data_IF_803548174540
#
_entry.id   IF_803548174540
#
_cell.length_a   1.000
_cell.length_b   1.000
_cell.length_c   1.000
_cell.angle_alpha   90.00
_cell.angle_beta   90.00
_cell.angle_gamma   90.00
#
_symmetry.space_group_name_H-M   'P 1'
#
loop_
_entity.id
_entity.type
_entity.pdbx_description
1 polymer ?
2 non-polymer ?
3 non-polymer ?
4 non-polymer ?
5 non-polymer ?
6 water ?
#
# COMPACT_ATOMS: atom_id res chain seq x y z
N UNK A 12 17.97 -6.79 -11.36
CA UNK A 12 16.99 -6.94 -10.27
C UNK A 12 16.59 -5.58 -9.67
N UNK A 13 15.26 -5.34 -9.46
CA UNK A 13 14.82 -4.04 -8.88
C UNK A 13 15.13 -4.06 -7.40
N UNK A 14 15.87 -3.06 -6.87
CA UNK A 14 16.18 -3.07 -5.44
C UNK A 14 14.89 -3.08 -4.59
N UNK A 15 14.97 -3.72 -3.42
CA UNK A 15 13.88 -3.76 -2.47
C UNK A 15 13.78 -2.40 -1.82
N UNK A 16 12.60 -2.06 -1.29
CA UNK A 16 12.42 -0.78 -0.62
C UNK A 16 13.35 -0.72 0.59
N UNK A 17 13.94 0.46 0.91
CA UNK A 17 14.64 0.57 2.20
C UNK A 17 13.57 0.39 3.28
N UNK A 18 13.93 -0.22 4.41
CA UNK A 18 12.99 -0.50 5.49
C UNK A 18 13.07 0.49 6.67
N UNK A 19 14.24 1.14 6.87
CA UNK A 19 14.45 2.07 8.00
C UNK A 19 14.45 3.54 7.64
N UNK A 20 13.74 4.33 8.45
CA UNK A 20 13.66 5.80 8.34
C UNK A 20 13.78 6.43 9.73
N UNK A 21 14.50 7.56 9.87
CA UNK A 21 14.66 8.19 11.20
C UNK A 21 13.32 8.54 11.87
N UNK A 22 12.37 9.07 11.09
CA UNK A 22 11.07 9.49 11.55
C UNK A 22 10.01 8.93 10.58
N UNK A 23 8.88 9.61 10.44
CA UNK A 23 7.79 9.18 9.58
C UNK A 23 8.20 9.16 8.11
N UNK A 24 7.71 8.16 7.38
CA UNK A 24 8.02 7.98 5.97
C UNK A 24 6.79 8.02 5.08
N UNK A 25 7.00 8.24 3.78
CA UNK A 25 5.95 8.29 2.79
C UNK A 25 6.39 7.66 1.46
N UNK A 26 5.47 6.89 0.89
CA UNK A 26 5.58 6.28 -0.42
C UNK A 26 4.34 6.62 -1.21
N UNK A 27 4.44 6.58 -2.53
CA UNK A 27 3.31 6.91 -3.41
C UNK A 27 3.12 5.83 -4.48
N UNK A 28 1.89 5.71 -4.98
CA UNK A 28 1.54 4.77 -6.05
C UNK A 28 0.80 5.57 -7.09
N UNK A 29 1.18 5.44 -8.37
CA UNK A 29 0.54 6.20 -9.44
C UNK A 29 0.29 5.36 -10.67
N UNK A 30 -0.98 5.00 -10.90
CA UNK A 30 -1.37 4.24 -12.07
C UNK A 30 -1.49 5.20 -13.27
N UNK A 31 -0.79 4.89 -14.36
CA UNK A 31 -0.78 5.74 -15.55
C UNK A 31 -1.96 5.45 -16.45
N UNK A 32 -2.38 6.48 -17.22
CA UNK A 32 -3.42 6.35 -18.24
C UNK A 32 -2.75 6.60 -19.60
N UNK A 33 -3.27 5.95 -20.63
CA UNK A 33 -2.81 6.14 -22.00
C UNK A 33 -1.98 5.02 -22.58
N UNK A 34 -1.61 4.03 -21.75
CA UNK A 34 -0.80 2.90 -22.21
C UNK A 34 -0.99 1.64 -21.40
N UNK A 35 -0.41 0.55 -21.91
CA UNK A 35 -0.34 -0.72 -21.18
C UNK A 35 1.08 -1.28 -21.26
N UNK A 36 1.40 -2.25 -20.40
CA UNK A 36 2.60 -3.06 -20.48
C UNK A 36 2.09 -4.48 -20.78
N UNK A 37 2.73 -5.20 -21.70
CA UNK A 37 2.36 -6.58 -21.97
C UNK A 37 3.56 -7.42 -21.59
N UNK A 38 3.33 -8.53 -20.89
CA UNK A 38 4.40 -9.39 -20.38
C UNK A 38 3.96 -10.85 -20.42
N UNK A 39 4.87 -11.85 -20.34
CA UNK A 39 4.41 -13.26 -20.27
C UNK A 39 3.52 -13.47 -19.02
N UNK A 40 2.59 -14.42 -19.08
CA UNK A 40 1.70 -14.76 -17.95
C UNK A 40 2.55 -15.18 -16.75
N UNK A 41 2.11 -14.81 -15.54
CA UNK A 41 2.79 -15.13 -14.27
C UNK A 41 4.18 -14.47 -14.11
N UNK A 42 4.42 -13.36 -14.83
CA UNK A 42 5.66 -12.56 -14.72
C UNK A 42 5.68 -11.86 -13.37
N UNK A 43 6.86 -11.47 -12.89
CA UNK A 43 6.98 -10.68 -11.66
C UNK A 43 6.34 -9.31 -11.93
N UNK A 44 5.82 -8.67 -10.88
CA UNK A 44 5.20 -7.38 -10.97
C UNK A 44 6.18 -6.28 -11.47
N UNK A 45 7.41 -6.29 -10.99
CA UNK A 45 8.42 -5.28 -11.35
C UNK A 45 9.15 -5.63 -12.63
N UNK A 46 9.20 -4.66 -13.55
CA UNK A 46 9.92 -4.82 -14.82
C UNK A 46 11.04 -3.79 -14.96
N UNK A 47 11.15 -2.91 -13.96
CA UNK A 47 12.21 -1.91 -13.96
C UNK A 47 12.08 -0.87 -12.88
N UNK A 48 12.95 0.13 -12.93
CA UNK A 48 12.96 1.24 -11.98
C UNK A 48 13.67 2.46 -12.54
N UNK A 49 13.36 3.61 -11.97
CA UNK A 49 13.97 4.88 -12.33
C UNK A 49 14.76 5.34 -11.13
N UNK A 50 16.02 5.72 -11.37
CA UNK A 50 16.89 6.22 -10.32
C UNK A 50 17.43 7.60 -10.70
N UNK A 51 17.99 8.34 -9.73
CA UNK A 51 18.65 9.60 -10.05
C UNK A 51 20.02 9.24 -10.65
N UNK A 52 20.64 10.16 -11.41
CA UNK A 52 21.98 9.95 -11.99
C UNK A 52 22.99 9.61 -10.88
N UNK A 53 22.79 10.17 -9.67
CA UNK A 53 23.59 9.94 -8.46
C UNK A 53 23.47 8.51 -7.92
N UNK A 54 22.48 7.75 -8.40
CA UNK A 54 22.25 6.36 -8.01
C UNK A 54 21.08 6.08 -7.08
N UNK A 55 20.39 7.13 -6.58
CA UNK A 55 19.24 6.96 -5.67
C UNK A 55 18.00 6.40 -6.40
N UNK A 56 17.51 5.23 -5.99
CA UNK A 56 16.31 4.58 -6.55
C UNK A 56 15.08 5.45 -6.19
N UNK A 57 14.31 5.89 -7.20
CA UNK A 57 13.16 6.80 -7.01
C UNK A 57 11.82 6.12 -7.06
N UNK A 58 11.60 5.28 -8.08
CA UNK A 58 10.36 4.51 -8.19
C UNK A 58 10.54 3.27 -9.03
N UNK A 59 9.62 2.31 -8.86
CA UNK A 59 9.57 1.06 -9.61
C UNK A 59 8.56 1.19 -10.72
N UNK A 60 8.80 0.44 -11.81
CA UNK A 60 7.86 0.33 -12.92
C UNK A 60 7.22 -1.02 -12.76
N UNK A 61 5.89 -1.02 -12.53
CA UNK A 61 5.18 -2.27 -12.27
C UNK A 61 3.96 -2.46 -13.13
N UNK A 62 3.56 -3.73 -13.28
CA UNK A 62 2.30 -4.04 -13.92
C UNK A 62 1.27 -3.96 -12.78
N UNK A 63 0.07 -3.50 -13.09
CA UNK A 63 -0.94 -3.31 -12.07
C UNK A 63 -2.22 -4.11 -12.36
N UNK A 64 -3.20 -3.50 -13.04
CA UNK A 64 -4.51 -4.08 -13.36
C UNK A 64 -4.45 -4.90 -14.65
N UNK A 65 -4.81 -6.21 -14.57
CA UNK A 65 -4.85 -7.08 -15.74
C UNK A 65 -5.94 -6.59 -16.70
N UNK A 66 -5.56 -6.25 -17.95
CA UNK A 66 -6.47 -5.73 -18.99
C UNK A 66 -6.81 -6.77 -20.06
N UNK A 67 -6.50 -8.03 -19.79
CA UNK A 67 -6.76 -9.13 -20.73
C UNK A 67 -5.49 -9.65 -21.40
N UNK A 68 -5.63 -10.70 -22.21
CA UNK A 68 -4.53 -11.33 -22.94
C UNK A 68 -3.99 -10.40 -24.03
N UNK A 69 -2.68 -10.45 -24.26
CA UNK A 69 -2.03 -9.60 -25.26
C UNK A 69 -2.08 -10.29 -26.60
N UNK A 70 -2.47 -9.55 -27.64
CA UNK A 70 -2.45 -10.04 -29.02
C UNK A 70 -1.56 -9.11 -29.81
N UNK A 71 -0.38 -9.62 -30.23
CA UNK A 71 0.56 -8.85 -31.03
C UNK A 71 -0.14 -8.40 -32.32
N UNK A 72 -0.26 -7.09 -32.63
CA UNK A 72 -0.92 -6.68 -33.88
C UNK A 72 -0.27 -7.35 -35.10
N UNK A 73 -1.08 -7.90 -36.05
CA UNK A 73 -0.49 -8.59 -37.22
C UNK A 73 0.52 -7.77 -38.01
N UNK A 74 0.31 -6.46 -38.13
CA UNK A 74 1.21 -5.54 -38.82
C UNK A 74 2.55 -5.31 -38.08
N UNK A 75 2.69 -5.85 -36.85
CA UNK A 75 3.90 -5.73 -36.04
C UNK A 75 4.54 -7.08 -35.73
N UNK A 76 4.13 -8.13 -36.48
CA UNK A 76 4.67 -9.49 -36.41
C UNK A 76 6.19 -9.39 -36.59
N UNK A 77 6.95 -9.95 -35.63
CA UNK A 77 8.40 -9.82 -35.61
C UNK A 77 9.13 -11.14 -35.43
N UNK A 78 8.45 -12.25 -35.65
CA UNK A 78 9.01 -13.58 -35.48
C UNK A 78 9.21 -13.95 -34.02
N UNK A 79 8.75 -13.09 -33.11
CA UNK A 79 8.87 -13.34 -31.69
C UNK A 79 7.63 -14.00 -31.14
N UNK A 80 7.86 -14.71 -30.05
CA UNK A 80 6.87 -15.47 -29.34
C UNK A 80 6.23 -14.60 -28.25
N UNK A 81 4.92 -14.32 -28.41
CA UNK A 81 4.18 -13.52 -27.42
C UNK A 81 3.08 -14.41 -26.83
N UNK A 82 3.29 -15.74 -26.85
CA UNK A 82 2.30 -16.69 -26.40
C UNK A 82 1.97 -16.61 -24.93
N UNK A 83 0.67 -16.50 -24.65
CA UNK A 83 0.09 -16.40 -23.32
C UNK A 83 0.42 -15.09 -22.58
N UNK A 84 0.97 -14.08 -23.29
CA UNK A 84 1.30 -12.79 -22.70
C UNK A 84 0.03 -12.08 -22.25
N UNK A 85 0.13 -11.31 -21.17
CA UNK A 85 -1.01 -10.58 -20.60
C UNK A 85 -0.73 -9.08 -20.64
N UNK A 86 -1.78 -8.27 -20.89
CA UNK A 86 -1.68 -6.80 -20.86
C UNK A 86 -2.08 -6.32 -19.47
N UNK A 87 -1.39 -5.30 -18.97
CA UNK A 87 -1.68 -4.70 -17.68
C UNK A 87 -1.52 -3.21 -17.76
N UNK A 88 -2.15 -2.48 -16.85
CA UNK A 88 -1.89 -1.05 -16.73
C UNK A 88 -0.53 -0.94 -16.00
N UNK A 89 0.11 0.22 -16.13
CA UNK A 89 1.40 0.49 -15.51
C UNK A 89 1.19 1.33 -14.28
N UNK A 90 1.82 0.93 -13.17
CA UNK A 90 1.79 1.71 -11.95
C UNK A 90 3.20 2.05 -11.52
N UNK A 91 3.45 3.33 -11.27
CA UNK A 91 4.74 3.80 -10.77
C UNK A 91 4.68 3.82 -9.24
N UNK A 92 5.58 3.08 -8.59
CA UNK A 92 5.58 2.88 -7.14
C UNK A 92 6.87 3.44 -6.56
N UNK A 93 6.77 4.57 -5.83
CA UNK A 93 7.98 5.19 -5.31
C UNK A 93 8.68 4.37 -4.24
N UNK A 94 10.00 4.58 -4.12
CA UNK A 94 10.79 4.05 -3.02
C UNK A 94 10.47 5.04 -1.90
N UNK A 95 10.10 4.59 -0.68
CA UNK A 95 9.76 5.55 0.37
C UNK A 95 10.90 6.52 0.71
N UNK A 96 10.51 7.70 1.20
CA UNK A 96 11.44 8.72 1.66
C UNK A 96 10.88 9.32 2.94
N UNK A 97 11.67 10.17 3.61
CA UNK A 97 11.21 10.83 4.83
C UNK A 97 10.17 11.85 4.43
N UNK A 98 9.09 11.93 5.19
CA UNK A 98 7.95 12.83 4.96
C UNK A 98 8.33 14.31 4.88
N UNK A 99 9.35 14.72 5.64
CA UNK A 99 9.82 16.11 5.63
C UNK A 99 11.05 16.33 4.73
N UNK A 100 11.39 15.35 3.88
CA UNK A 100 12.52 15.47 2.97
C UNK A 100 11.97 16.00 1.64
N UNK A 101 11.88 17.33 1.53
CA UNK A 101 11.36 18.08 0.40
C UNK A 101 12.00 17.70 -0.94
N UNK A 102 13.35 17.65 -0.98
CA UNK A 102 14.12 17.32 -2.18
C UNK A 102 13.83 15.93 -2.72
N UNK A 103 13.70 14.94 -1.82
CA UNK A 103 13.40 13.54 -2.16
C UNK A 103 11.97 13.43 -2.72
N UNK A 104 11.01 14.13 -2.11
CA UNK A 104 9.60 14.12 -2.49
C UNK A 104 9.47 14.72 -3.90
N UNK A 105 10.13 15.86 -4.10
CA UNK A 105 10.13 16.62 -5.35
C UNK A 105 10.80 15.87 -6.50
N UNK A 106 11.95 15.23 -6.24
CA UNK A 106 12.67 14.45 -7.26
C UNK A 106 11.82 13.28 -7.74
N UNK A 107 11.07 12.63 -6.84
CA UNK A 107 10.18 11.53 -7.19
C UNK A 107 9.05 12.04 -8.11
N UNK A 108 8.44 13.19 -7.78
CA UNK A 108 7.38 13.76 -8.61
C UNK A 108 7.92 14.15 -10.00
N UNK A 109 9.09 14.80 -10.05
CA UNK A 109 9.71 15.23 -11.31
C UNK A 109 10.13 14.05 -12.17
N UNK A 110 10.69 12.98 -11.56
CA UNK A 110 11.12 11.78 -12.26
C UNK A 110 9.91 11.04 -12.84
N UNK A 111 8.76 11.04 -12.14
CA UNK A 111 7.51 10.43 -12.64
C UNK A 111 6.96 11.23 -13.83
N UNK A 112 6.95 12.57 -13.73
CA UNK A 112 6.50 13.44 -14.81
C UNK A 112 7.41 13.32 -16.03
N UNK A 113 8.73 13.20 -15.80
CA UNK A 113 9.67 13.02 -16.91
C UNK A 113 9.37 11.68 -17.62
N UNK A 114 9.23 10.58 -16.84
CA UNK A 114 8.95 9.26 -17.43
C UNK A 114 7.65 9.23 -18.25
N UNK A 115 6.60 9.95 -17.80
CA UNK A 115 5.36 10.07 -18.56
C UNK A 115 5.63 10.74 -19.93
N UNK A 116 6.50 11.77 -19.97
CA UNK A 116 6.83 12.41 -21.25
C UNK A 116 7.66 11.46 -22.11
N UNK A 117 8.55 10.66 -21.48
CA UNK A 117 9.36 9.67 -22.18
C UNK A 117 8.44 8.54 -22.75
N UNK A 118 7.40 8.13 -22.00
CA UNK A 118 6.40 7.13 -22.46
C UNK A 118 5.59 7.66 -23.64
N UNK A 119 5.19 8.96 -23.58
CA UNK A 119 4.45 9.66 -24.65
C UNK A 119 5.24 9.54 -25.98
N UNK A 120 6.58 9.73 -25.94
CA UNK A 120 7.42 9.62 -27.14
C UNK A 120 7.56 8.15 -27.55
N UNK A 121 7.75 7.25 -26.56
CA UNK A 121 7.91 5.81 -26.77
C UNK A 121 6.73 5.18 -27.52
N UNK A 122 5.50 5.50 -27.16
CA UNK A 122 4.33 4.95 -27.86
C UNK A 122 4.12 5.57 -29.25
N UNK A 123 4.79 6.71 -29.49
CA UNK A 123 4.71 7.40 -30.77
C UNK A 123 5.68 6.83 -31.80
N UNK A 124 6.92 6.54 -31.40
CA UNK A 124 7.96 6.05 -32.31
C UNK A 124 8.38 4.58 -32.11
N UNK A 125 8.07 4.01 -30.94
CA UNK A 125 8.44 2.64 -30.60
C UNK A 125 7.27 1.87 -30.02
N UNK A 126 6.06 2.01 -30.61
CA UNK A 126 4.88 1.32 -30.09
C UNK A 126 5.05 -0.19 -30.13
N UNK A 127 4.62 -0.90 -29.06
CA UNK A 127 4.73 -2.37 -28.91
C UNK A 127 6.19 -2.87 -28.82
N UNK A 128 7.04 -2.03 -28.24
CA UNK A 128 8.45 -2.36 -28.02
C UNK A 128 8.77 -2.21 -26.54
N UNK A 129 9.78 -2.97 -26.02
CA UNK A 129 10.15 -2.76 -24.61
C UNK A 129 10.77 -1.38 -24.43
N UNK A 130 10.70 -0.88 -23.20
CA UNK A 130 11.35 0.35 -22.76
C UNK A 130 12.84 0.04 -22.70
N UNK A 131 13.67 0.97 -23.17
CA UNK A 131 15.12 0.77 -23.15
C UNK A 131 15.73 1.44 -21.92
N UNK A 132 16.80 0.88 -21.31
CA UNK A 132 17.43 1.53 -20.15
C UNK A 132 18.24 2.76 -20.59
N UNK A 133 17.63 3.94 -20.52
CA UNK A 133 18.27 5.17 -20.95
C UNK A 133 18.42 6.18 -19.82
N UNK A 134 19.16 7.24 -20.11
CA UNK A 134 19.34 8.39 -19.24
C UNK A 134 18.54 9.53 -19.86
N UNK A 135 17.86 10.33 -19.02
CA UNK A 135 17.10 11.50 -19.46
C UNK A 135 18.04 12.50 -20.17
N UNK A 136 17.47 13.35 -21.06
CA UNK A 136 18.19 14.36 -21.84
C UNK A 136 18.98 15.33 -20.96
N UNK A 137 18.42 15.73 -19.81
CA UNK A 137 19.06 16.65 -18.85
C UNK A 137 20.04 15.91 -17.91
N UNK A 138 20.13 14.59 -18.04
CA UNK A 138 21.00 13.74 -17.24
C UNK A 138 20.53 13.47 -15.82
N UNK A 139 19.36 14.00 -15.41
CA UNK A 139 18.82 13.82 -14.05
C UNK A 139 18.39 12.41 -13.70
N UNK A 140 17.74 11.71 -14.66
CA UNK A 140 17.13 10.41 -14.40
C UNK A 140 17.61 9.27 -15.28
N UNK A 141 17.64 8.06 -14.70
CA UNK A 141 18.11 6.85 -15.39
C UNK A 141 17.08 5.74 -15.24
N UNK A 142 16.70 5.12 -16.37
CA UNK A 142 15.80 3.97 -16.38
C UNK A 142 16.69 2.74 -16.35
N UNK A 143 16.34 1.78 -15.50
CA UNK A 143 16.98 0.48 -15.43
C UNK A 143 15.86 -0.51 -15.72
N UNK A 144 16.11 -1.49 -16.60
CA UNK A 144 15.13 -2.51 -16.96
C UNK A 144 15.56 -3.81 -16.31
N UNK A 145 14.68 -4.38 -15.50
CA UNK A 145 14.97 -5.63 -14.79
C UNK A 145 14.32 -6.82 -15.46
N UNK A 146 13.27 -6.58 -16.26
CA UNK A 146 12.65 -7.62 -17.07
C UNK A 146 12.48 -7.09 -18.51
N UNK A 147 13.39 -7.52 -19.41
CA UNK A 147 13.39 -7.13 -20.82
C UNK A 147 12.25 -7.79 -21.59
N UNK A 148 11.65 -8.85 -21.02
CA UNK A 148 10.53 -9.57 -21.62
C UNK A 148 9.21 -8.82 -21.35
N UNK A 149 9.06 -7.66 -21.99
CA UNK A 149 7.87 -6.80 -21.90
C UNK A 149 7.82 -5.94 -23.15
N UNK A 150 6.64 -5.35 -23.42
CA UNK A 150 6.45 -4.36 -24.47
C UNK A 150 5.57 -3.24 -23.88
N UNK A 151 5.72 -2.03 -24.40
CA UNK A 151 4.88 -0.89 -24.01
C UNK A 151 4.02 -0.56 -25.23
N UNK A 152 2.70 -0.43 -25.04
CA UNK A 152 1.78 -0.13 -26.13
C UNK A 152 0.74 0.92 -25.73
N UNK A 153 0.43 1.85 -26.65
CA UNK A 153 -0.56 2.92 -26.44
C UNK A 153 -1.94 2.37 -26.22
N UNK A 154 -2.75 3.13 -25.48
CA UNK A 154 -4.13 2.78 -25.18
C UNK A 154 -4.25 1.44 -24.49
N UNK A 155 -5.07 0.57 -25.04
CA UNK A 155 -5.27 -0.75 -24.48
C UNK A 155 -4.40 -1.84 -25.15
N UNK A 156 -3.47 -1.40 -26.00
CA UNK A 156 -2.49 -2.27 -26.67
C UNK A 156 -3.02 -3.23 -27.71
N UNK A 157 -4.21 -2.92 -28.28
CA UNK A 157 -4.84 -3.76 -29.32
C UNK A 157 -4.36 -3.31 -30.71
N UNK A 158 -4.41 -2.00 -30.98
CA UNK A 158 -3.98 -1.43 -32.27
C UNK A 158 -2.46 -1.30 -32.37
N UNK A 159 -1.92 -1.38 -33.60
CA UNK A 159 -0.49 -1.22 -33.87
C UNK A 159 -0.06 0.22 -33.62
N UNK A 160 -0.94 1.18 -33.96
CA UNK A 160 -0.70 2.61 -33.84
C UNK A 160 -1.50 3.23 -32.70
N UNK A 161 -0.93 4.29 -32.10
CA UNK A 161 -1.54 5.06 -31.02
C UNK A 161 -2.61 6.02 -31.55
N UNK A 162 -3.30 6.71 -30.62
CA UNK A 162 -4.23 7.79 -30.94
C UNK A 162 -3.58 9.13 -30.55
N UNK A 163 -2.24 9.16 -30.58
CA UNK A 163 -1.43 10.32 -30.20
C UNK A 163 -1.57 10.72 -28.73
N UNK A 164 -1.82 9.72 -27.85
CA UNK A 164 -2.01 9.97 -26.42
C UNK A 164 -0.82 10.63 -25.74
N UNK A 165 -1.12 11.52 -24.79
CA UNK A 165 -0.16 12.08 -23.85
C UNK A 165 -0.30 11.16 -22.64
N UNK A 166 0.82 10.65 -22.11
CA UNK A 166 0.80 9.80 -20.93
C UNK A 166 0.60 10.67 -19.72
N UNK A 167 -0.42 10.32 -18.96
CA UNK A 167 -0.96 11.12 -17.89
C UNK A 167 -1.14 10.34 -16.56
N UNK A 168 -1.38 11.10 -15.49
CA UNK A 168 -1.64 10.61 -14.13
C UNK A 168 -2.77 11.46 -13.53
N UNK A 169 -3.60 10.86 -12.65
CA UNK A 169 -4.77 11.54 -12.06
C UNK A 169 -5.06 11.12 -10.60
N UNK A 170 -5.74 11.94 -9.73
CA UNK A 170 -6.00 11.50 -8.35
C UNK A 170 -6.66 10.12 -8.21
N UNK A 171 -7.54 9.74 -9.17
CA UNK A 171 -8.20 8.42 -9.19
C UNK A 171 -7.20 7.25 -9.34
N UNK A 172 -6.01 7.51 -9.94
CA UNK A 172 -4.96 6.50 -10.08
C UNK A 172 -3.90 6.61 -8.99
N UNK A 173 -4.12 7.47 -7.99
CA UNK A 173 -3.14 7.75 -6.96
C UNK A 173 -3.46 7.37 -5.52
N UNK A 174 -2.44 6.81 -4.86
CA UNK A 174 -2.46 6.51 -3.42
C UNK A 174 -1.19 7.01 -2.79
N UNK A 175 -1.20 7.17 -1.47
CA UNK A 175 -0.04 7.53 -0.67
C UNK A 175 -0.04 6.57 0.52
N UNK A 176 1.16 6.13 0.96
CA UNK A 176 1.34 5.23 2.10
C UNK A 176 2.24 5.92 3.10
N UNK A 177 1.79 6.03 4.36
CA UNK A 177 2.53 6.72 5.40
C UNK A 177 2.95 5.68 6.44
N UNK A 178 4.22 5.73 6.83
CA UNK A 178 4.77 4.88 7.88
C UNK A 178 5.13 5.71 9.08
N UNK A 179 4.71 5.29 10.29
CA UNK A 179 5.00 5.99 11.56
C UNK A 179 5.45 4.96 12.60
N UNK A 180 6.17 5.41 13.65
CA UNK A 180 6.55 4.56 14.78
C UNK A 180 5.24 4.07 15.42
N UNK A 181 5.11 2.74 15.64
CA UNK A 181 3.91 2.12 16.20
C UNK A 181 3.54 2.73 17.56
N UNK A 182 4.56 3.07 18.38
CA UNK A 182 4.38 3.69 19.70
C UNK A 182 3.79 5.10 19.63
N UNK A 183 3.82 5.70 18.44
CA UNK A 183 3.27 7.03 18.25
C UNK A 183 1.77 7.07 18.02
N UNK A 184 1.17 5.96 17.53
CA UNK A 184 -0.25 5.91 17.20
C UNK A 184 -1.11 6.06 18.46
N UNK A 185 -1.83 7.18 18.52
CA UNK A 185 -2.66 7.55 19.66
C UNK A 185 -2.10 8.71 20.45
N UNK A 186 -0.82 9.08 20.21
CA UNK A 186 -0.17 10.19 20.95
C UNK A 186 -0.52 11.56 20.40
N UNK A 187 -1.01 11.63 19.12
CA UNK A 187 -1.39 12.89 18.44
C UNK A 187 -0.21 13.90 18.37
N UNK A 188 1.04 13.43 18.53
CA UNK A 188 2.26 14.23 18.64
C UNK A 188 2.70 15.00 17.40
N UNK A 189 2.43 14.45 16.21
CA UNK A 189 2.84 15.08 14.95
C UNK A 189 1.63 15.27 14.03
N UNK A 190 1.70 16.14 12.99
CA UNK A 190 0.56 16.28 12.05
C UNK A 190 0.21 14.99 11.30
N UNK A 191 1.20 14.11 11.04
CA UNK A 191 0.99 12.83 10.33
C UNK A 191 0.19 11.89 11.23
N UNK A 192 0.57 11.81 12.51
CA UNK A 192 -0.10 10.98 13.52
C UNK A 192 -1.53 11.42 13.72
N UNK A 193 -1.76 12.75 13.77
CA UNK A 193 -3.08 13.36 13.91
C UNK A 193 -3.94 13.05 12.68
N UNK A 194 -3.35 13.07 11.46
CA UNK A 194 -4.06 12.73 10.22
C UNK A 194 -4.48 11.24 10.23
N UNK A 195 -3.59 10.35 10.69
CA UNK A 195 -3.85 8.92 10.80
C UNK A 195 -4.90 8.62 11.85
N UNK A 196 -4.86 9.34 12.99
CA UNK A 196 -5.82 9.16 14.06
C UNK A 196 -7.23 9.62 13.70
N UNK A 197 -7.35 10.46 12.65
CA UNK A 197 -8.64 10.93 12.14
C UNK A 197 -9.35 9.84 11.31
N UNK A 198 -8.67 8.69 11.06
CA UNK A 198 -9.29 7.56 10.33
C UNK A 198 -10.63 7.25 11.00
N UNK A 199 -11.75 7.12 10.22
CA UNK A 199 -13.06 6.90 10.85
C UNK A 199 -13.15 5.65 11.73
N UNK A 200 -12.38 4.60 11.41
CA UNK A 200 -12.36 3.35 12.18
C UNK A 200 -11.63 3.47 13.51
N UNK A 201 -10.73 4.46 13.66
CA UNK A 201 -9.97 4.63 14.89
C UNK A 201 -10.81 5.29 15.98
N UNK A 202 -10.92 4.61 17.13
CA UNK A 202 -11.75 5.09 18.23
C UNK A 202 -10.85 5.51 19.40
N UNK A 203 -10.49 6.80 19.42
CA UNK A 203 -9.61 7.35 20.46
C UNK A 203 -10.18 7.20 21.88
N UNK A 204 -11.52 7.09 22.03
CA UNK A 204 -12.17 6.89 23.34
C UNK A 204 -11.71 5.59 24.02
N UNK A 205 -11.26 4.60 23.22
CA UNK A 205 -10.77 3.32 23.75
C UNK A 205 -9.51 3.43 24.63
N UNK A 206 -8.74 4.54 24.50
CA UNK A 206 -7.53 4.80 25.30
C UNK A 206 -7.90 4.99 26.79
N UNK A 207 -8.78 5.97 27.08
CA UNK A 207 -9.28 6.26 28.44
C UNK A 207 -10.09 5.08 28.98
N UNK A 208 -10.80 4.36 28.08
CA UNK A 208 -11.57 3.17 28.43
C UNK A 208 -10.63 2.11 28.99
N UNK A 209 -9.48 1.85 28.32
CA UNK A 209 -8.50 0.86 28.80
C UNK A 209 -7.96 1.23 30.19
N UNK A 210 -7.65 2.52 30.41
CA UNK A 210 -7.12 3.03 31.69
C UNK A 210 -8.07 2.71 32.86
N UNK A 211 -9.41 2.89 32.65
CA UNK A 211 -10.47 2.59 33.62
C UNK A 211 -10.55 1.10 33.96
N UNK A 212 -10.32 0.24 32.97
CA UNK A 212 -10.37 -1.22 33.12
C UNK A 212 -9.17 -1.77 33.88
N UNK A 213 -8.02 -1.06 33.82
CA UNK A 213 -6.75 -1.58 34.34
C UNK A 213 -6.13 -0.82 35.54
N UNK A 214 -6.96 -0.15 36.37
CA UNK A 214 -6.50 0.62 37.54
C UNK A 214 -5.74 -0.21 38.59
N UNK A 215 -6.18 -1.46 38.88
CA UNK A 215 -5.56 -2.33 39.89
C UNK A 215 -4.32 -3.05 39.37
N UNK A 216 -4.11 -3.02 38.05
CA UNK A 216 -2.99 -3.66 37.40
C UNK A 216 -1.75 -2.78 37.41
N UNK A 217 -0.60 -3.36 37.75
CA UNK A 217 0.69 -2.67 37.77
C UNK A 217 1.32 -2.94 36.39
N UNK A 218 1.02 -2.05 35.43
CA UNK A 218 1.51 -2.18 34.05
C UNK A 218 2.86 -1.50 33.88
N UNK A 219 3.76 -2.12 33.09
CA UNK A 219 5.10 -1.59 32.84
C UNK A 219 5.02 -0.22 32.15
N UNK A 220 4.11 -0.07 31.16
CA UNK A 220 3.89 1.18 30.44
C UNK A 220 2.39 1.31 30.12
N UNK A 221 1.65 1.93 31.06
CA UNK A 221 0.20 2.16 31.04
C UNK A 221 -0.28 2.94 29.81
N UNK A 222 0.40 4.05 29.48
CA UNK A 222 0.08 4.92 28.35
C UNK A 222 0.32 4.20 26.99
N UNK A 223 1.41 3.42 26.89
CA UNK A 223 1.73 2.63 25.69
C UNK A 223 0.72 1.47 25.54
N UNK A 224 0.38 0.79 26.66
CA UNK A 224 -0.60 -0.31 26.66
C UNK A 224 -1.96 0.19 26.18
N UNK A 225 -2.40 1.37 26.67
CA UNK A 225 -3.67 2.01 26.31
C UNK A 225 -3.73 2.37 24.82
N UNK A 226 -2.60 2.87 24.26
CA UNK A 226 -2.47 3.24 22.84
C UNK A 226 -2.59 2.01 21.95
N UNK A 227 -1.89 0.92 22.29
CA UNK A 227 -1.90 -0.35 21.57
C UNK A 227 -3.30 -0.96 21.63
N UNK A 228 -3.92 -0.94 22.84
CA UNK A 228 -5.25 -1.46 23.02
C UNK A 228 -6.22 -0.75 22.10
N UNK A 229 -6.18 0.60 22.05
CA UNK A 229 -7.09 1.38 21.21
C UNK A 229 -6.89 1.10 19.72
N UNK A 230 -5.61 0.98 19.28
CA UNK A 230 -5.25 0.70 17.89
C UNK A 230 -5.76 -0.67 17.46
N UNK A 231 -5.42 -1.72 18.23
CA UNK A 231 -5.84 -3.09 17.95
C UNK A 231 -7.35 -3.28 18.03
N UNK A 232 -8.01 -2.77 19.10
CA UNK A 232 -9.44 -2.91 19.25
C UNK A 232 -10.15 -2.22 18.09
N UNK A 233 -9.70 -1.01 17.71
CA UNK A 233 -10.29 -0.29 16.57
C UNK A 233 -10.23 -1.15 15.29
N UNK A 234 -9.08 -1.79 15.01
CA UNK A 234 -8.89 -2.67 13.83
C UNK A 234 -9.79 -3.92 13.90
N UNK A 235 -9.79 -4.62 15.06
CA UNK A 235 -10.59 -5.82 15.26
C UNK A 235 -12.07 -5.49 15.11
N UNK A 236 -12.55 -4.38 15.74
CA UNK A 236 -13.95 -3.97 15.65
C UNK A 236 -14.32 -3.59 14.21
N UNK A 237 -13.42 -2.85 13.52
CA UNK A 237 -13.67 -2.47 12.12
C UNK A 237 -13.73 -3.70 11.20
N UNK A 238 -12.86 -4.70 11.42
CA UNK A 238 -12.82 -5.94 10.65
C UNK A 238 -14.15 -6.67 10.82
N UNK A 239 -14.66 -6.73 12.05
CA UNK A 239 -15.94 -7.37 12.35
C UNK A 239 -17.09 -6.63 11.66
N UNK A 240 -17.07 -5.28 11.70
CA UNK A 240 -18.07 -4.45 11.03
C UNK A 240 -18.07 -4.73 9.53
N UNK A 241 -16.88 -4.79 8.93
CA UNK A 241 -16.72 -5.05 7.50
C UNK A 241 -17.11 -6.47 7.11
N UNK A 242 -16.77 -7.48 7.92
CA UNK A 242 -17.13 -8.89 7.67
C UNK A 242 -18.66 -9.03 7.62
N UNK A 243 -19.36 -8.34 8.52
CA UNK A 243 -20.82 -8.33 8.58
C UNK A 243 -21.46 -7.55 7.43
N UNK A 244 -20.95 -6.34 7.14
CA UNK A 244 -21.43 -5.46 6.08
C UNK A 244 -21.26 -6.12 4.70
N UNK A 245 -20.09 -6.71 4.45
CA UNK A 245 -19.78 -7.29 3.16
C UNK A 245 -19.92 -8.82 3.04
N UNK A 246 -20.25 -9.50 4.13
CA UNK A 246 -20.41 -10.96 4.13
C UNK A 246 -19.10 -11.64 3.82
N UNK A 247 -18.06 -11.35 4.61
CA UNK A 247 -16.72 -11.89 4.40
C UNK A 247 -16.51 -13.12 5.28
N UNK A 248 -15.97 -14.19 4.69
CA UNK A 248 -15.59 -15.39 5.45
C UNK A 248 -14.27 -15.09 6.18
N UNK A 249 -14.28 -15.02 7.52
CA UNK A 249 -13.09 -14.74 8.34
C UNK A 249 -12.83 -15.98 9.14
N UNK A 250 -11.66 -16.62 8.92
CA UNK A 250 -11.29 -17.88 9.59
C UNK A 250 -12.43 -18.89 9.40
N UNK A 251 -13.13 -19.26 10.49
CA UNK A 251 -14.24 -20.22 10.46
C UNK A 251 -15.63 -19.55 10.53
N UNK A 252 -15.70 -18.20 10.55
CA UNK A 252 -16.99 -17.52 10.62
C UNK A 252 -17.64 -17.51 9.26
N UNK A 253 -18.89 -17.98 9.21
CA UNK A 253 -19.71 -18.07 8.02
C UNK A 253 -20.75 -16.94 8.03
N UNK A 254 -20.65 -15.91 7.16
CA UNK A 254 -21.68 -14.84 7.16
C UNK A 254 -23.10 -15.34 6.93
N UNK A 255 -23.26 -16.42 6.14
CA UNK A 255 -24.56 -17.04 5.85
C UNK A 255 -25.21 -17.62 7.13
N UNK A 256 -24.40 -17.99 8.16
CA UNK A 256 -24.92 -18.48 9.45
C UNK A 256 -25.65 -17.36 10.21
N UNK A 257 -25.37 -16.10 9.84
CA UNK A 257 -26.03 -14.93 10.41
C UNK A 257 -26.94 -14.24 9.39
N UNK A 258 -27.34 -14.99 8.35
CA UNK A 258 -28.24 -14.56 7.26
C UNK A 258 -27.67 -13.36 6.47
N UNK A 259 -26.33 -13.32 6.32
CA UNK A 259 -25.65 -12.27 5.58
C UNK A 259 -25.22 -12.84 4.23
N UNK A 260 -25.69 -12.24 3.14
CA UNK A 260 -25.32 -12.68 1.80
C UNK A 260 -23.91 -12.20 1.45
N UNK A 261 -22.95 -13.12 1.14
CA UNK A 261 -21.60 -12.68 0.76
C UNK A 261 -21.69 -11.66 -0.36
N UNK A 262 -21.00 -10.56 -0.17
CA UNK A 262 -21.13 -9.40 -1.04
C UNK A 262 -19.77 -8.79 -1.45
N UNK A 263 -18.67 -9.50 -1.18
CA UNK A 263 -17.31 -9.11 -1.54
C UNK A 263 -16.50 -10.40 -1.62
N UNK A 264 -15.37 -10.38 -2.35
CA UNK A 264 -14.47 -11.51 -2.47
C UNK A 264 -13.31 -11.35 -1.45
N UNK A 265 -13.67 -11.37 -0.19
CA UNK A 265 -12.70 -11.30 0.89
C UNK A 265 -12.25 -9.93 1.34
N UNK A 266 -11.29 -9.93 2.28
CA UNK A 266 -10.70 -8.72 2.86
C UNK A 266 -9.92 -7.86 1.88
N UNK A 267 -9.33 -8.49 0.83
CA UNK A 267 -8.52 -7.82 -0.20
C UNK A 267 -9.34 -7.21 -1.33
N UNK A 268 -10.66 -7.45 -1.32
CA UNK A 268 -11.55 -6.90 -2.34
C UNK A 268 -11.43 -5.36 -2.35
N UNK A 269 -11.16 -4.71 -3.53
CA UNK A 269 -10.96 -3.24 -3.53
C UNK A 269 -12.01 -2.41 -2.82
N UNK A 270 -13.29 -2.84 -2.83
CA UNK A 270 -14.34 -2.07 -2.17
C UNK A 270 -14.26 -2.17 -0.65
N UNK A 271 -13.68 -3.27 -0.13
CA UNK A 271 -13.48 -3.49 1.31
C UNK A 271 -12.31 -2.61 1.74
N UNK A 272 -11.22 -2.60 0.94
CA UNK A 272 -10.04 -1.76 1.16
C UNK A 272 -10.45 -0.28 1.20
N UNK A 273 -11.31 0.15 0.24
CA UNK A 273 -11.86 1.52 0.17
C UNK A 273 -12.70 1.90 1.39
N UNK A 274 -13.45 0.94 1.97
CA UNK A 274 -14.26 1.17 3.18
C UNK A 274 -13.40 1.54 4.41
N UNK A 275 -12.12 1.09 4.47
CA UNK A 275 -11.19 1.49 5.55
C UNK A 275 -10.81 2.97 5.42
N UNK A 276 -10.70 3.47 4.15
CA UNK A 276 -10.27 4.83 3.75
C UNK A 276 -8.77 4.99 3.98
N UNK A 277 -8.34 4.81 5.23
CA UNK A 277 -6.94 4.81 5.64
C UNK A 277 -6.76 3.34 6.01
N UNK A 278 -6.13 2.61 5.09
CA UNK A 278 -5.95 1.15 5.19
C UNK A 278 -4.70 0.70 5.93
N UNK A 279 -4.81 0.00 7.09
CA UNK A 279 -3.61 -0.52 7.75
C UNK A 279 -2.89 -1.47 6.79
N UNK A 280 -1.56 -1.30 6.66
CA UNK A 280 -0.73 -2.09 5.76
C UNK A 280 0.22 -3.00 6.48
N UNK A 281 0.22 -2.96 7.84
CA UNK A 281 1.10 -3.76 8.68
C UNK A 281 0.28 -4.80 9.45
N UNK A 282 0.83 -6.01 9.56
CA UNK A 282 0.23 -7.12 10.31
C UNK A 282 -0.07 -6.64 11.75
N UNK A 283 -1.36 -6.65 12.17
CA UNK A 283 -1.69 -6.16 13.52
C UNK A 283 -0.93 -6.80 14.68
N UNK A 284 -0.67 -8.13 14.60
CA UNK A 284 0.02 -8.85 15.69
C UNK A 284 1.46 -8.34 15.98
N UNK A 285 2.08 -7.63 15.02
CA UNK A 285 3.42 -7.05 15.18
C UNK A 285 3.52 -6.01 16.31
N UNK A 286 2.46 -5.21 16.53
CA UNK A 286 2.45 -4.13 17.53
C UNK A 286 2.62 -4.62 18.98
N UNK A 287 2.26 -5.88 19.25
CA UNK A 287 2.37 -6.54 20.57
C UNK A 287 3.84 -6.55 21.03
N UNK A 288 4.78 -6.58 20.07
CA UNK A 288 6.23 -6.57 20.27
C UNK A 288 6.75 -5.27 20.90
N UNK A 289 6.01 -4.15 20.77
CA UNK A 289 6.46 -2.87 21.36
C UNK A 289 6.21 -2.82 22.87
N UNK A 290 5.46 -3.81 23.39
CA UNK A 290 5.10 -3.93 24.81
C UNK A 290 5.87 -5.09 25.47
N UNK A 291 5.91 -5.08 26.82
CA UNK A 291 6.49 -6.17 27.62
C UNK A 291 5.50 -7.33 27.53
N UNK A 292 5.98 -8.58 27.71
CA UNK A 292 5.15 -9.81 27.68
C UNK A 292 3.89 -9.64 28.57
N UNK A 293 4.07 -9.06 29.77
CA UNK A 293 3.01 -8.81 30.76
C UNK A 293 1.96 -7.80 30.27
N UNK A 294 2.41 -6.63 29.77
CA UNK A 294 1.54 -5.58 29.24
C UNK A 294 0.76 -6.07 28.01
N UNK A 295 1.42 -6.84 27.12
CA UNK A 295 0.80 -7.41 25.92
C UNK A 295 -0.35 -8.33 26.31
N UNK A 296 -0.13 -9.20 27.34
CA UNK A 296 -1.13 -10.13 27.88
C UNK A 296 -2.35 -9.36 28.39
N UNK A 297 -2.13 -8.25 29.12
CA UNK A 297 -3.22 -7.41 29.66
C UNK A 297 -4.03 -6.74 28.55
N UNK A 298 -3.36 -6.26 27.48
CA UNK A 298 -4.01 -5.63 26.33
C UNK A 298 -4.87 -6.67 25.61
N UNK A 299 -4.27 -7.84 25.27
CA UNK A 299 -4.94 -8.92 24.53
C UNK A 299 -6.16 -9.49 25.23
N UNK A 300 -6.06 -9.69 26.56
CA UNK A 300 -7.14 -10.21 27.40
C UNK A 300 -8.37 -9.28 27.36
N UNK A 301 -8.14 -7.95 27.30
CA UNK A 301 -9.19 -6.94 27.28
C UNK A 301 -9.88 -6.69 25.94
N UNK A 302 -9.30 -7.17 24.81
CA UNK A 302 -9.91 -6.98 23.48
C UNK A 302 -11.18 -7.83 23.28
N UNK A 303 -11.14 -9.12 23.69
CA UNK A 303 -12.23 -10.08 23.53
C UNK A 303 -13.59 -9.50 23.98
N UNK A 304 -13.75 -8.94 25.20
CA UNK A 304 -15.07 -8.37 25.58
C UNK A 304 -15.53 -7.21 24.73
N UNK A 305 -14.60 -6.42 24.17
CA UNK A 305 -14.97 -5.30 23.28
C UNK A 305 -15.68 -5.82 22.00
N UNK A 306 -15.22 -6.95 21.46
CA UNK A 306 -15.84 -7.57 20.30
C UNK A 306 -17.17 -8.21 20.70
N UNK A 307 -17.16 -8.96 21.83
CA UNK A 307 -18.30 -9.72 22.32
C UNK A 307 -19.47 -8.89 22.84
N UNK A 308 -19.27 -7.60 23.10
CA UNK A 308 -20.37 -6.72 23.54
C UNK A 308 -21.03 -6.06 22.31
N UNK A 309 -20.43 -6.24 21.14
CA UNK A 309 -20.91 -5.67 19.88
C UNK A 309 -21.24 -6.70 18.78
N UNK A 310 -20.53 -7.85 18.79
CA UNK A 310 -20.70 -8.87 17.75
C UNK A 310 -20.96 -10.24 18.33
N UNK A 311 -21.52 -11.14 17.51
CA UNK A 311 -21.80 -12.53 17.93
C UNK A 311 -20.51 -13.18 18.44
N UNK A 312 -20.66 -14.19 19.31
CA UNK A 312 -19.55 -14.96 19.84
C UNK A 312 -18.69 -15.52 18.70
N UNK A 313 -19.32 -16.09 17.67
CA UNK A 313 -18.59 -16.69 16.56
C UNK A 313 -17.80 -15.66 15.78
N UNK A 314 -18.41 -14.51 15.43
CA UNK A 314 -17.66 -13.48 14.72
C UNK A 314 -16.54 -12.92 15.62
N UNK A 315 -16.83 -12.67 16.91
CA UNK A 315 -15.83 -12.17 17.86
C UNK A 315 -14.61 -13.10 18.00
N UNK A 316 -14.83 -14.41 18.20
CA UNK A 316 -13.77 -15.40 18.40
C UNK A 316 -12.96 -15.56 17.11
N UNK A 317 -13.64 -15.64 15.95
CA UNK A 317 -12.96 -15.74 14.65
C UNK A 317 -12.11 -14.54 14.29
N UNK A 318 -12.59 -13.30 14.54
CA UNK A 318 -11.80 -12.08 14.29
C UNK A 318 -10.59 -12.05 15.25
N UNK A 319 -10.83 -12.31 16.56
CA UNK A 319 -9.77 -12.34 17.57
C UNK A 319 -8.68 -13.34 17.22
N UNK A 320 -9.05 -14.60 16.92
CA UNK A 320 -8.08 -15.65 16.57
C UNK A 320 -7.35 -15.34 15.27
N UNK A 321 -8.07 -14.81 14.27
CA UNK A 321 -7.48 -14.48 12.97
C UNK A 321 -6.27 -13.54 13.13
N UNK A 322 -6.45 -12.45 13.87
CA UNK A 322 -5.39 -11.47 14.10
C UNK A 322 -4.33 -11.94 15.09
N UNK A 323 -4.69 -12.81 16.06
CA UNK A 323 -3.77 -13.38 17.05
C UNK A 323 -2.75 -14.28 16.36
N UNK A 324 -3.20 -15.06 15.37
CA UNK A 324 -2.35 -15.98 14.61
C UNK A 324 -1.61 -15.28 13.46
N UNK A 325 -1.55 -13.94 13.48
CA UNK A 325 -0.85 -13.15 12.47
C UNK A 325 -1.60 -12.87 11.19
N UNK A 326 -2.92 -12.79 11.28
CA UNK A 326 -3.78 -12.47 10.15
C UNK A 326 -3.58 -11.04 9.66
N UNK A 327 -3.68 -10.83 8.36
CA UNK A 327 -3.48 -9.51 7.76
C UNK A 327 -4.81 -8.82 7.53
N UNK A 328 -4.83 -7.47 7.58
CA UNK A 328 -6.02 -6.67 7.34
C UNK A 328 -6.50 -6.84 5.87
N UNK A 329 -5.55 -6.77 4.91
CA UNK A 329 -5.86 -6.87 3.48
C UNK A 329 -4.69 -7.40 2.68
N UNK A 330 -4.40 -8.68 2.87
CA UNK A 330 -3.29 -9.32 2.15
C UNK A 330 -1.92 -8.96 2.68
N UNK A 331 -0.86 -9.40 1.96
CA UNK A 331 0.53 -9.20 2.34
C UNK A 331 0.86 -7.80 2.87
N UNK A 332 1.26 -7.74 4.12
CA UNK A 332 1.59 -6.47 4.77
C UNK A 332 3.04 -6.07 4.60
N UNK A 333 3.34 -4.80 4.93
CA UNK A 333 4.70 -4.25 5.01
C UNK A 333 5.03 -4.38 6.52
N UNK A 334 5.68 -5.51 6.87
CA UNK A 334 5.93 -5.91 8.26
C UNK A 334 7.36 -5.80 8.76
N UNK A 335 8.29 -5.37 7.90
CA UNK A 335 9.72 -5.25 8.23
C UNK A 335 10.18 -3.79 8.25
N UNK A 336 9.23 -2.83 8.25
CA UNK A 336 9.59 -1.41 8.24
C UNK A 336 9.88 -0.98 9.68
N UNK A 337 10.91 -0.15 9.84
CA UNK A 337 11.38 0.33 11.14
C UNK A 337 11.61 1.83 11.11
N UNK A 338 11.62 2.44 12.32
CA UNK A 338 11.77 3.88 12.56
C UNK A 338 12.72 4.10 13.77
N UNK A 339 13.23 5.34 13.89
CA UNK A 339 14.10 5.76 14.98
C UNK A 339 15.57 5.50 14.73
N UNK A 340 16.27 5.06 15.79
CA UNK A 340 17.69 4.77 15.77
C UNK A 340 17.97 3.52 14.94
N UNK A 341 18.89 3.63 13.97
CA UNK A 341 19.34 2.55 13.09
C UNK A 341 19.85 1.33 13.87
N UNK A 342 20.58 1.58 14.98
CA UNK A 342 21.15 0.52 15.79
C UNK A 342 20.16 -0.18 16.72
N UNK A 343 19.12 0.54 17.16
CA UNK A 343 18.06 0.00 18.01
C UNK A 343 16.70 0.36 17.34
N UNK A 344 16.35 -0.28 16.19
CA UNK A 344 15.14 0.13 15.46
C UNK A 344 13.83 -0.24 16.12
N UNK A 345 12.85 0.62 15.95
CA UNK A 345 11.51 0.42 16.52
C UNK A 345 10.55 0.15 15.41
N UNK A 346 9.49 -0.60 15.72
CA UNK A 346 8.47 -0.97 14.75
C UNK A 346 7.79 0.25 14.12
N UNK A 347 7.67 0.20 12.79
CA UNK A 347 6.92 1.18 12.02
C UNK A 347 5.69 0.43 11.52
N UNK A 348 4.54 1.12 11.52
CA UNK A 348 3.28 0.60 11.03
C UNK A 348 2.85 1.52 9.91
N UNK A 349 2.34 0.93 8.82
CA UNK A 349 2.01 1.66 7.59
C UNK A 349 0.55 1.74 7.29
N UNK A 350 0.15 2.83 6.60
CA UNK A 350 -1.24 3.06 6.26
C UNK A 350 -1.38 3.60 4.86
N UNK A 351 -2.29 3.00 4.10
CA UNK A 351 -2.52 3.44 2.73
C UNK A 351 -3.74 4.34 2.66
N UNK A 352 -3.55 5.53 2.06
CA UNK A 352 -4.65 6.45 1.83
C UNK A 352 -5.22 6.06 0.47
N UNK A 353 -6.39 5.41 0.48
CA UNK A 353 -7.09 4.91 -0.71
C UNK A 353 -7.39 6.02 -1.72
N UNK A 354 -7.69 7.21 -1.20
CA UNK A 354 -7.87 8.46 -1.93
C UNK A 354 -6.88 9.40 -1.21
N UNK A 355 -6.06 10.11 -1.97
CA UNK A 355 -5.08 11.02 -1.36
C UNK A 355 -5.83 12.24 -0.77
N UNK A 356 -5.72 12.51 0.55
CA UNK A 356 -6.41 13.69 1.11
C UNK A 356 -5.67 14.98 0.75
N UNK A 357 -6.32 16.14 0.97
CA UNK A 357 -5.73 17.46 0.68
C UNK A 357 -4.38 17.67 1.33
N UNK A 358 -4.21 17.15 2.56
CA UNK A 358 -2.98 17.25 3.36
C UNK A 358 -1.77 16.56 2.70
N UNK A 359 -2.00 15.55 1.85
CA UNK A 359 -0.92 14.81 1.20
C UNK A 359 -0.82 15.03 -0.30
N UNK A 360 -1.68 15.89 -0.89
CA UNK A 360 -1.68 16.15 -2.33
C UNK A 360 -0.34 16.65 -2.88
N UNK A 361 0.41 17.45 -2.10
CA UNK A 361 1.73 18.00 -2.45
C UNK A 361 2.79 16.91 -2.68
N UNK A 362 2.57 15.67 -2.18
CA UNK A 362 3.50 14.54 -2.37
C UNK A 362 3.29 13.85 -3.72
N UNK A 363 2.18 14.17 -4.42
CA UNK A 363 1.84 13.50 -5.67
C UNK A 363 2.15 14.31 -6.92
N UNK A 364 2.69 13.67 -7.97
CA UNK A 364 2.93 14.40 -9.22
C UNK A 364 1.62 14.73 -9.94
N UNK A 365 1.53 15.93 -10.53
CA UNK A 365 0.33 16.33 -11.24
C UNK A 365 0.66 16.64 -12.72
N UNK A 366 -0.06 16.01 -13.67
CA UNK A 366 0.13 16.29 -15.09
C UNK A 366 -0.24 17.75 -15.37
N UNK A 367 -1.38 18.18 -14.84
CA UNK A 367 -1.90 19.55 -14.99
C UNK A 367 -1.22 20.57 -14.10
#
# INVERSE_FOLDING_TARGET
NAQPNLGRSTKATPDFPTHFPKSSIGIENELAGLVVAMPANSAQKFGYVKSAQGDALFMLTKDMNQGSYQRPPSLQDGKNYQNWQTHTVELVSYPCEMDDKAAVETRKQAMLWLATHFTTHIDQSNHQPLAPIQSEDGRFVIEITNAKHVIAAGNGISAESQGQTITMTPSGQQATVGVAAKGFGTSATPELRLLESAPWYQKSLKSQFASLTSAENLDDKELAANVFAYLTSIYLKTAELAKKFGIYINEWDPMSEQITPNANGLTDPKVKNAWEILPRTKPSKIVEILSKSDAKAVMKHIKPQLQSRYSESLSKNVFQYFQDGGEVAGHGINNATVGDKHSPELAILFEFRTVPNELQSYLPKTESTTKSEVKLLDQFDPMKRKTVIQQVESLV
#
